data_IF_285297264888
#
_entry.id   IF_285297264888
#
_cell.length_a   1.000
_cell.length_b   1.000
_cell.length_c   1.000
_cell.angle_alpha   90.00
_cell.angle_beta   90.00
_cell.angle_gamma   90.00
#
_symmetry.space_group_name_H-M   'P 1'
#
loop_
_entity.id
_entity.type
_entity.pdbx_description
1 polymer ?
#
# COMPACT_ATOMS: atom_id res chain seq x y z
N UNK A 1 41.49 -11.02 36.59
CA UNK A 1 39.97 -11.05 36.51
C UNK A 1 39.26 -9.76 36.85
N UNK A 2 38.80 -9.65 35.21
CA UNK A 2 37.53 -10.16 34.32
C UNK A 2 36.81 -9.14 34.73
N UNK A 3 36.02 -8.54 33.41
CA UNK A 3 34.89 -8.33 33.18
C UNK A 3 33.46 -7.61 33.81
N UNK A 4 33.50 -6.17 34.24
CA UNK A 4 31.83 -6.41 34.36
C UNK A 4 31.34 -5.23 33.80
N UNK A 5 30.55 -4.96 32.32
CA UNK A 5 29.41 -4.04 32.00
C UNK A 5 30.01 -2.42 32.24
N UNK A 6 29.89 -2.06 30.42
CA UNK A 6 29.13 -1.16 29.91
C UNK A 6 27.75 -1.37 30.76
N UNK A 7 27.08 -0.24 30.94
CA UNK A 7 25.61 -0.31 31.55
C UNK A 7 25.30 0.93 30.76
N UNK A 8 24.49 0.57 29.71
CA UNK A 8 23.69 1.18 28.96
C UNK A 8 23.28 2.25 28.88
N UNK A 9 24.13 2.99 27.67
CA UNK A 9 23.41 4.38 27.17
C UNK A 9 22.38 4.56 26.40
N UNK A 10 20.96 3.88 26.49
CA UNK A 10 20.27 2.90 25.95
C UNK A 10 18.90 3.05 26.72
N UNK A 11 19.00 3.44 27.84
CA UNK A 11 17.14 3.76 28.46
C UNK A 11 16.82 4.78 28.65
N UNK A 12 16.69 6.08 27.29
CA UNK A 12 15.62 6.61 27.45
C UNK A 12 14.27 6.67 28.14
N UNK A 13 13.62 6.94 28.84
CA UNK A 13 12.38 6.86 29.43
C UNK A 13 11.61 7.06 27.94
N UNK A 14 11.54 6.16 26.98
CA UNK A 14 10.52 5.81 25.99
C UNK A 14 9.00 6.22 26.17
N UNK A 15 8.70 6.06 27.51
CA UNK A 15 7.26 6.09 27.83
C UNK A 15 7.25 7.40 28.18
N UNK A 16 7.58 8.38 28.97
CA UNK A 16 6.98 9.27 29.75
C UNK A 16 6.78 10.50 28.44
N UNK A 17 8.24 10.57 27.70
CA UNK A 17 8.27 11.72 26.29
C UNK A 17 7.13 11.25 25.23
N UNK A 18 6.89 10.10 25.17
CA UNK A 18 5.78 9.68 23.86
C UNK A 18 4.57 9.92 24.99
N UNK A 19 3.90 9.22 26.12
CA UNK A 19 2.77 9.54 26.28
C UNK A 19 2.44 10.74 26.45
N UNK A 20 3.28 11.95 26.99
CA UNK A 20 3.42 13.44 27.02
C UNK A 20 2.74 14.58 25.05
N UNK A 21 3.34 13.54 24.43
CA UNK A 21 3.21 13.95 23.42
C UNK A 21 1.98 13.08 22.95
N UNK A 22 1.49 12.18 22.75
CA UNK A 22 0.00 11.86 22.31
C UNK A 22 -0.75 12.51 23.07
N UNK A 23 -0.55 12.43 24.29
CA UNK A 23 -1.78 12.84 25.33
C UNK A 23 -1.81 14.04 24.61
N UNK A 24 -1.23 15.27 24.28
CA UNK A 24 -1.42 16.41 23.87
C UNK A 24 -1.79 16.62 22.06
N UNK A 25 -1.41 15.61 21.58
CA UNK A 25 -1.92 15.47 20.16
C UNK A 25 -3.93 15.43 20.39
N UNK A 26 -3.94 14.35 21.29
CA UNK A 26 -5.16 13.65 21.89
C UNK A 26 -6.18 15.11 22.59
N UNK A 27 -5.30 15.38 23.48
CA UNK A 27 -6.36 16.80 24.03
C UNK A 27 -6.39 17.73 22.61
N UNK A 28 -5.35 18.29 21.74
CA UNK A 28 -5.50 18.59 20.46
C UNK A 28 -6.60 18.22 19.74
N UNK A 29 -6.80 17.46 19.46
CA UNK A 29 -7.76 16.70 18.44
C UNK A 29 -9.04 16.91 19.51
N UNK A 30 -9.29 16.59 20.05
CA UNK A 30 -10.39 16.24 21.06
C UNK A 30 -10.99 17.75 21.35
N UNK A 31 -10.18 18.95 21.20
CA UNK A 31 -10.64 20.26 21.50
C UNK A 31 -11.29 21.11 20.20
N UNK A 32 -11.01 19.91 18.56
CA UNK A 32 -11.39 20.53 17.25
C UNK A 32 -12.38 20.15 17.47
N UNK A 33 -13.91 21.28 16.69
CA UNK A 33 -14.86 21.32 17.03
C UNK A 33 -15.65 20.28 15.71
N UNK A 34 -16.03 18.74 15.88
CA UNK A 34 -16.09 17.56 14.64
C UNK A 34 -17.47 18.48 13.67
N UNK A 35 -18.07 19.19 14.17
CA UNK A 35 -19.42 19.42 14.10
C UNK A 35 -19.76 20.70 12.13
N UNK A 36 -17.84 21.11 12.62
CA UNK A 36 -17.99 22.06 11.56
C UNK A 36 -18.06 21.05 9.89
N UNK A 37 -19.17 21.82 9.35
CA UNK A 37 -19.37 21.25 7.80
C UNK A 37 -18.17 21.03 6.81
N UNK A 38 -17.25 21.89 7.29
CA UNK A 38 -15.66 20.90 6.07
C UNK A 38 -15.27 19.86 6.61
N UNK A 39 -15.47 19.76 7.82
CA UNK A 39 -14.67 18.70 8.94
C UNK A 39 -15.68 17.28 8.06
N UNK A 40 -17.11 17.12 8.58
CA UNK A 40 -17.60 16.51 7.80
C UNK A 40 -17.07 16.22 6.20
N UNK A 41 -17.15 17.19 5.63
CA UNK A 41 -16.73 17.23 4.09
C UNK A 41 -15.43 16.20 3.82
N UNK A 42 -14.67 16.60 4.92
CA UNK A 42 -13.54 15.71 4.58
C UNK A 42 -13.58 14.20 5.32
N UNK A 43 -14.14 13.97 6.03
CA UNK A 43 -14.68 12.69 6.57
C UNK A 43 -15.35 11.98 5.30
N UNK A 44 -16.10 12.73 4.48
CA UNK A 44 -17.32 12.01 3.83
C UNK A 44 -15.87 11.90 2.61
N UNK A 45 -14.80 12.34 2.24
CA UNK A 45 -13.77 12.37 1.54
C UNK A 45 -12.87 11.53 1.85
N UNK A 46 -12.58 11.23 3.10
CA UNK A 46 -12.02 9.84 3.37
C UNK A 46 -12.85 8.51 3.45
N UNK A 47 -14.51 7.90 3.54
CA UNK A 47 -14.92 7.56 3.18
C UNK A 47 -15.05 7.57 2.05
N UNK A 48 -14.73 7.90 0.83
CA UNK A 48 -15.15 8.17 -0.67
C UNK A 48 -14.34 7.27 -0.82
N UNK A 49 -13.20 7.67 -0.29
CA UNK A 49 -11.67 7.45 -0.47
C UNK A 49 -11.22 5.74 -0.38
N UNK A 50 -11.73 5.59 0.76
CA UNK A 50 -11.94 4.10 1.48
C UNK A 50 -12.82 3.29 0.20
N UNK A 51 -14.06 4.01 -0.18
CA UNK A 51 -14.95 2.99 -1.06
C UNK A 51 -14.30 3.13 -2.31
N UNK A 52 -13.22 3.97 -2.91
CA UNK A 52 -12.84 3.93 -4.29
C UNK A 52 -11.82 2.84 -3.92
N UNK A 53 -11.06 3.01 -3.04
CA UNK A 53 -9.86 1.71 -2.93
C UNK A 53 -10.64 0.22 -2.83
N UNK A 54 -12.09 0.04 -2.17
CA UNK A 54 -12.89 -0.71 -2.52
C UNK A 54 -12.58 -1.18 -3.71
N UNK A 55 -13.57 -0.31 -4.36
CA UNK A 55 -14.00 -0.82 -5.50
C UNK A 55 -13.00 -0.83 -6.49
N UNK A 56 -11.64 0.12 -6.53
CA UNK A 56 -10.38 -0.16 -7.60
C UNK A 56 -9.68 -1.59 -7.36
N UNK A 57 -9.80 -2.23 -5.82
CA UNK A 57 -9.63 -3.78 -5.97
C UNK A 57 -10.17 -4.74 -7.56
N UNK A 58 -11.62 -4.04 -7.93
CA UNK A 58 -12.03 -4.49 -8.56
C UNK A 58 -11.55 -4.36 -10.15
N UNK A 59 -10.76 -3.18 -10.36
CA UNK A 59 -10.44 -2.87 -11.06
C UNK A 59 -9.00 -2.32 -11.48
N UNK A 60 -7.77 -3.17 -12.13
CA UNK A 60 -6.70 -2.77 -11.63
C UNK A 60 -6.15 -1.25 -12.56
N UNK A 61 -6.97 -0.93 -13.63
CA UNK A 61 -6.37 0.42 -14.12
C UNK A 61 -6.73 1.61 -13.31
N UNK A 62 -8.15 1.55 -12.29
CA UNK A 62 -8.23 2.33 -11.53
C UNK A 62 -7.53 2.52 -10.32
N UNK A 63 -6.64 1.43 -10.08
CA UNK A 63 -5.53 1.30 -9.03
C UNK A 63 -4.91 2.50 -8.95
N UNK A 64 -4.64 2.28 -10.12
CA UNK A 64 -2.96 3.16 -10.65
C UNK A 64 -3.94 4.84 -10.74
N UNK A 65 -4.94 4.70 -11.33
CA UNK A 65 -5.23 6.47 -11.14
C UNK A 65 -5.42 6.62 -9.62
N UNK A 66 -5.96 5.87 -8.89
CA UNK A 66 -6.19 6.14 -7.10
C UNK A 66 -5.15 6.33 -6.83
N UNK A 67 -4.02 5.76 -6.93
CA UNK A 67 -2.55 5.87 -6.46
C UNK A 67 -2.11 7.36 -6.82
N UNK A 68 -2.06 7.72 -8.01
CA UNK A 68 -1.72 9.01 -8.38
C UNK A 68 -3.07 10.21 -7.91
N UNK A 69 -3.73 9.78 -7.87
CA UNK A 69 -4.66 10.36 -6.85
C UNK A 69 -4.68 11.06 -5.63
N UNK A 70 -4.14 9.84 -4.67
CA UNK A 70 -3.99 10.05 -3.44
C UNK A 70 -2.57 10.99 -2.82
N UNK A 71 -1.33 10.36 -3.86
CA UNK A 71 -0.47 11.23 -3.92
C UNK A 71 -0.26 12.56 -3.99
N UNK A 72 -0.95 13.51 -5.00
CA UNK A 72 -1.67 14.28 -5.49
C UNK A 72 -2.94 15.02 -4.33
N UNK A 73 -3.10 14.30 -3.90
CA UNK A 73 -3.95 14.70 -2.78
C UNK A 73 -3.21 15.44 -1.48
N UNK A 74 -1.73 14.33 -1.07
CA UNK A 74 -1.24 15.18 0.02
C UNK A 74 0.04 15.84 -0.22
N UNK A 75 0.30 15.85 -1.38
CA UNK A 75 0.94 17.18 -2.50
C UNK A 75 0.26 18.55 -1.96
N UNK A 76 -1.25 18.41 -2.03
CA UNK A 76 -1.88 19.50 -2.09
C UNK A 76 -2.63 19.67 -0.43
N UNK A 77 -2.13 19.13 0.12
CA UNK A 77 -2.54 19.59 1.88
C UNK A 77 -1.26 20.70 2.31
N UNK A 78 -0.34 20.94 1.56
CA UNK A 78 0.43 22.36 2.18
C UNK A 78 -0.48 23.33 1.59
N UNK A 79 -1.00 23.39 0.39
CA UNK A 79 -1.45 24.43 -0.45
C UNK A 79 -2.95 24.84 0.33
N UNK A 80 -3.35 23.36 0.47
CA UNK A 80 -5.11 23.27 1.42
C UNK A 80 -4.90 24.34 2.95
N UNK A 81 -3.96 24.01 3.44
CA UNK A 81 -3.91 24.46 4.61
C UNK A 81 -3.45 25.85 4.50
N UNK A 82 -2.60 26.47 3.36
CA UNK A 82 -2.24 27.83 3.61
C UNK A 82 -3.60 28.48 2.93
N UNK A 83 -4.57 28.25 1.85
CA UNK A 83 -5.83 28.51 1.41
C UNK A 83 -6.90 28.89 2.71
N UNK A 84 -6.74 27.28 3.55
CA UNK A 84 -7.72 27.51 4.60
C UNK A 84 -7.16 28.56 5.61
N UNK A 85 -5.90 28.65 5.68
CA UNK A 85 -5.48 29.76 7.23
C UNK A 85 -5.33 31.06 6.26
N UNK A 86 -5.62 31.38 4.93
CA UNK A 86 -6.05 32.72 4.54
C UNK A 86 -7.42 33.29 4.70
N UNK A 87 -8.20 32.10 4.41
CA UNK A 87 -9.27 32.33 4.52
C UNK A 87 -10.43 31.70 5.37
N UNK A 88 -9.50 31.67 6.63
CA UNK A 88 -9.95 31.04 8.21
C UNK A 88 -11.62 31.79 8.57
N UNK A 89 -11.62 32.92 8.40
CA UNK A 89 -12.58 33.81 8.70
C UNK A 89 -14.24 33.36 8.28
N UNK A 90 -13.99 32.65 6.80
CA UNK A 90 -14.67 32.44 6.09
C UNK A 90 -15.57 30.56 6.26
N UNK A 91 -14.50 30.09 6.54
CA UNK A 91 -14.29 28.51 6.72
C UNK A 91 -14.25 28.35 7.73
N UNK A 92 -13.74 28.72 9.20
CA UNK A 92 -13.75 28.13 10.61
C UNK A 92 -14.06 29.14 11.83
N UNK A 93 -14.69 29.02 12.64
CA UNK A 93 -15.36 29.60 13.88
C UNK A 93 -13.85 30.32 14.62
N UNK A 94 -12.86 29.09 14.37
CA UNK A 94 -11.46 28.66 15.12
C UNK A 94 -10.34 28.63 14.03
N UNK A 95 -9.45 29.36 13.97
CA UNK A 95 -7.91 29.01 13.21
C UNK A 95 -7.41 27.70 13.47
N UNK A 96 -7.77 26.64 13.13
CA UNK A 96 -7.11 25.43 13.43
C UNK A 96 -6.19 25.38 12.35
N UNK A 97 -5.81 26.13 10.99
CA UNK A 97 -4.62 26.15 10.00
C UNK A 97 -3.42 27.07 10.38
N UNK A 98 -2.32 26.39 10.91
CA UNK A 98 -1.09 27.19 11.29
C UNK A 98 -0.52 27.09 9.82
N UNK A 99 0.76 27.80 9.87
CA UNK A 99 1.81 27.77 9.30
C UNK A 99 3.10 25.77 9.09
N UNK A 100 2.74 25.52 10.06
CA UNK A 100 3.40 24.24 10.07
C UNK A 100 2.00 22.84 9.67
N UNK A 101 1.06 23.50 9.48
CA UNK A 101 0.16 22.45 8.79
C UNK A 101 -0.27 21.53 9.91
N UNK A 102 0.00 21.29 11.56
CA UNK A 102 -0.11 20.16 12.23
C UNK A 102 -1.69 19.48 12.21
N UNK A 103 -2.50 20.72 12.00
CA UNK A 103 -3.92 19.93 12.24
C UNK A 103 -4.15 19.00 11.06
N UNK A 104 -3.87 19.87 9.72
CA UNK A 104 -3.79 19.39 8.25
C UNK A 104 -3.17 17.94 8.50
N UNK A 105 -2.09 17.92 8.59
CA UNK A 105 -1.11 16.94 8.80
C UNK A 105 -1.38 15.63 9.23
N UNK A 106 -1.82 15.99 10.64
CA UNK A 106 -2.63 14.84 11.35
C UNK A 106 -3.81 13.80 11.23
N UNK A 107 -5.34 14.99 10.74
CA UNK A 107 -6.52 14.97 10.21
C UNK A 107 -6.75 14.47 8.81
N UNK A 108 -5.82 14.92 8.24
CA UNK A 108 -5.76 14.71 6.57
C UNK A 108 -4.41 13.74 6.50
N UNK A 109 -3.72 14.11 6.57
CA UNK A 109 -2.27 13.25 5.96
C UNK A 109 -2.29 11.55 6.50
N UNK A 110 -2.15 11.44 7.75
CA UNK A 110 -2.06 10.21 8.36
C UNK A 110 -3.12 9.19 7.82
N UNK A 111 -4.27 9.48 7.95
CA UNK A 111 -5.40 8.31 7.49
C UNK A 111 -4.69 8.43 5.77
N UNK A 112 -4.58 9.13 5.13
CA UNK A 112 -4.74 8.78 3.55
C UNK A 112 -3.27 8.11 3.46
N UNK A 113 -2.36 8.82 4.39
CA UNK A 113 -0.58 7.96 4.18
C UNK A 113 -0.88 5.89 4.45
N UNK A 114 -2.07 6.36 5.67
CA UNK A 114 -1.67 4.48 5.85
C UNK A 114 -3.11 4.03 5.17
N UNK A 115 -3.90 4.92 4.04
CA UNK A 115 -4.82 4.45 3.07
C UNK A 115 -3.82 3.74 2.41
N UNK A 116 -2.73 4.62 2.06
CA UNK A 116 -1.78 4.68 0.41
C UNK A 116 -0.71 3.32 0.86
N UNK A 117 -0.49 3.12 2.28
CA UNK A 117 0.42 2.44 2.45
C UNK A 117 -0.26 1.03 2.46
N UNK A 118 -1.37 0.60 2.57
CA UNK A 118 -2.32 -0.68 3.20
C UNK A 118 -2.71 -1.04 0.90
N UNK A 119 -2.89 0.40 0.63
CA UNK A 119 -2.90 0.26 -1.15
C UNK A 119 -2.04 -0.47 -1.97
N UNK A 120 -0.47 0.17 -1.82
CA UNK A 120 0.75 -0.21 -2.29
C UNK A 120 1.16 -1.88 -1.48
N UNK A 121 0.93 -2.23 -0.24
CA UNK A 121 1.32 -3.54 -0.09
C UNK A 121 0.13 -4.87 -0.69
N UNK A 122 -1.20 -4.53 -0.51
CA UNK A 122 -2.01 -5.35 -1.69
C UNK A 122 -1.64 -5.25 -3.08
N UNK A 123 -1.53 -4.01 -4.07
CA UNK A 123 -0.57 -4.19 -5.09
C UNK A 123 0.76 -4.74 -4.86
N UNK A 124 1.71 -5.23 -4.39
CA UNK A 124 3.04 -5.16 -3.83
C UNK A 124 2.29 -7.20 -4.06
N UNK A 125 1.81 -7.23 -2.93
CA UNK A 125 1.44 -8.82 -3.34
C UNK A 125 0.79 -9.15 -4.34
N UNK A 126 -0.03 -8.91 -4.35
CA UNK A 126 -1.06 -9.52 -6.18
C UNK A 126 0.07 -9.11 -7.29
N UNK A 127 1.00 -8.43 -7.50
CA UNK A 127 1.61 -8.02 -8.42
C UNK A 127 2.99 -9.21 -8.35
N UNK A 128 3.29 -9.76 -7.18
CA UNK A 128 4.32 -10.90 -6.72
C UNK A 128 3.73 -12.08 -6.88
N UNK A 129 1.93 -12.12 -6.62
CA UNK A 129 1.12 -13.28 -7.21
C UNK A 129 1.15 -13.76 -8.67
N UNK A 130 0.77 -12.55 -9.19
CA UNK A 130 0.45 -12.33 -10.80
C UNK A 130 2.07 -12.99 -11.35
N UNK A 131 2.92 -12.53 -11.11
CA UNK A 131 3.98 -12.61 -11.69
C UNK A 131 4.83 -14.07 -10.97
N UNK A 132 4.37 -14.76 -9.98
CA UNK A 132 5.01 -16.12 -9.43
C UNK A 132 4.07 -16.85 -10.72
N UNK A 133 2.32 -16.96 -10.86
CA UNK A 133 1.77 -17.27 -11.66
C UNK A 133 2.04 -17.71 -12.96
N UNK A 134 2.55 -16.52 -13.08
CA UNK A 134 2.83 -16.63 -14.92
C UNK A 134 4.21 -17.02 -15.04
N UNK A 135 4.77 -16.51 -14.24
CA UNK A 135 6.13 -18.00 -14.46
C UNK A 135 6.08 -19.47 -13.79
N UNK A 136 5.07 -19.27 -13.30
CA UNK A 136 4.41 -21.07 -12.77
C UNK A 136 3.78 -21.73 -14.50
N UNK A 137 2.96 -20.91 -15.00
CA UNK A 137 2.37 -21.56 -16.20
C UNK A 137 3.49 -21.49 -17.35
N UNK A 138 4.41 -20.39 -17.57
CA UNK A 138 5.65 -20.84 -18.28
C UNK A 138 6.18 -22.09 -17.86
N UNK A 139 7.00 -22.03 -16.89
CA UNK A 139 7.24 -23.44 -16.56
C UNK A 139 6.62 -24.54 -17.34
N UNK A 140 5.12 -24.75 -16.52
CA UNK A 140 4.23 -25.88 -16.44
C UNK A 140 4.16 -26.00 -18.65
N UNK A 141 4.29 -24.78 -19.07
CA UNK A 141 4.01 -24.95 -20.32
C UNK A 141 5.53 -25.66 -20.92
N UNK A 142 6.82 -25.03 -20.57
CA UNK A 142 7.86 -25.46 -20.77
C UNK A 142 7.69 -26.92 -21.11
N UNK A 143 7.52 -27.36 -19.80
CA UNK A 143 7.51 -29.01 -19.52
C UNK A 143 6.66 -30.15 -20.27
N UNK A 144 5.71 -29.39 -20.40
CA UNK A 144 4.24 -29.85 -21.13
C UNK A 144 5.12 -29.69 -22.75
N UNK A 145 5.50 -29.28 -23.11
CA UNK A 145 6.59 -29.28 -24.72
C UNK A 145 7.76 -30.26 -24.51
N UNK A 146 8.72 -29.96 -23.72
CA UNK A 146 9.88 -31.25 -23.24
C UNK A 146 9.33 -33.17 -23.38
N UNK A 147 7.68 -33.18 -22.35
CA UNK A 147 7.30 -34.45 -22.14
C UNK A 147 6.93 -34.57 -23.82
N UNK A 148 5.97 -33.58 -24.43
CA UNK A 148 5.49 -34.22 -25.84
C UNK A 148 6.74 -34.52 -26.74
N UNK A 149 7.97 -33.87 -26.85
CA UNK A 149 9.18 -34.31 -27.84
C UNK A 149 9.63 -35.53 -27.21
N UNK A 150 9.31 -36.05 -25.45
CA UNK A 150 10.20 -37.14 -25.34
C UNK A 150 9.23 -38.38 -25.51
N UNK A 151 7.97 -38.47 -25.93
CA UNK A 151 7.00 -39.27 -26.04
C UNK A 151 7.22 -39.47 -27.70
N UNK A 152 7.21 -38.31 -28.64
CA UNK A 152 7.64 -38.42 -29.99
C UNK A 152 8.51 -39.15 -30.22
N UNK A 153 9.63 -38.68 -29.53
CA UNK A 153 10.94 -39.48 -29.84
C UNK A 153 10.66 -41.34 -29.49
N UNK A 154 10.31 -41.11 -27.80
CA UNK A 154 10.22 -42.47 -27.74
C UNK A 154 9.12 -43.69 -28.79
N UNK A 155 7.94 -42.91 -29.57
CA UNK A 155 7.10 -43.25 -30.91
C UNK A 155 7.77 -43.72 -31.75
N UNK A 156 9.03 -42.48 -31.96
CA UNK A 156 9.74 -43.03 -33.11
C UNK A 156 10.76 -44.09 -33.02
N UNK A 157 11.24 -43.93 -32.04
CA UNK A 157 12.54 -44.91 -31.54
C UNK A 157 11.25 -46.66 -31.81
N UNK A 158 9.93 -47.17 -31.32
CA UNK A 158 9.62 -47.94 -31.31
C UNK A 158 9.24 -48.90 -32.33
N UNK A 159 8.49 -47.59 -32.87
CA UNK A 159 8.17 -47.95 -34.76
C UNK A 159 9.21 -48.33 -35.52
N UNK A 160 10.91 -47.69 -35.25
CA UNK A 160 11.98 -48.52 -36.18
C UNK A 160 12.87 -50.04 -35.46
N UNK A 161 12.26 -50.11 -34.21
CA UNK A 161 12.86 -51.26 -33.99
C UNK A 161 12.10 -52.43 -34.19
N UNK A 162 10.91 -51.92 -34.39
CA UNK A 162 9.31 -52.55 -34.43
C UNK A 162 9.83 -53.12 -36.44
N UNK A 163 10.02 -52.27 -36.98
CA UNK A 163 10.40 -52.33 -39.01
C UNK A 163 11.78 -52.92 -39.15
N UNK A 164 12.42 -53.16 -38.31
CA UNK A 164 13.81 -53.60 -38.45
C UNK A 164 13.55 -55.18 -37.80
N UNK A 165 12.49 -55.38 -36.94
CA UNK A 165 12.48 -56.59 -37.16
C UNK A 165 11.22 -57.73 -37.56
N UNK A 166 10.82 -56.74 -38.21
CA UNK A 166 10.27 -57.49 -39.57
C UNK A 166 10.83 -57.48 -40.96
N UNK A 167 11.83 -56.60 -41.02
CA UNK A 167 13.01 -56.62 -42.14
C UNK A 167 13.87 -57.84 -42.07
N UNK A 168 14.05 -58.45 -41.01
CA UNK A 168 15.09 -59.29 -40.86
C UNK A 168 14.59 -60.74 -41.20
N UNK A 169 12.86 -61.02 -40.82
CA UNK A 169 12.12 -61.92 -41.59
C UNK A 169 11.56 -62.28 -43.33
#
# INVERSE_FOLDING_TARGET
>A
MTESKAKNISAIPIDGFSNLRITSLWSFLQSVDWSEPWLMGLLAFHVLCLGFTILSCKYYRLQICHFLLMVAMVYSAEYLNELAAMNWRSFSKFQYFDSKGMFISLVYSVPLLLNTVIVVAVWVWRTFSTMTDLKIMQLKRKAARENKKMQLKGNCTKHIELKGSYDVI
#
